data_IF_670493927627
#
_entry.id   IF_670493927627
#
_cell.length_a   1.000
_cell.length_b   1.000
_cell.length_c   1.000
_cell.angle_alpha   90.00
_cell.angle_beta   90.00
_cell.angle_gamma   90.00
#
_symmetry.space_group_name_H-M   'P 1'
#
loop_
_entity.id
_entity.type
_entity.pdbx_description
1 polymer ?
#
# COMPACT_ATOMS: atom_id res chain seq x y z
N UNK A 1 -12.75 23.29 -37.13
CA UNK A 1 -12.36 22.19 -36.72
C UNK A 1 -13.09 21.55 -35.59
N UNK A 2 -14.53 20.54 -35.66
CA UNK A 2 -15.28 20.23 -35.63
C UNK A 2 -14.50 19.45 -34.22
N UNK A 3 -14.89 19.44 -32.97
CA UNK A 3 -14.65 18.97 -31.97
C UNK A 3 -15.70 17.79 -31.92
N UNK A 4 -15.47 16.72 -32.26
CA UNK A 4 -15.97 15.16 -32.81
C UNK A 4 -16.54 14.80 -31.48
N UNK A 5 -17.72 15.01 -30.76
CA UNK A 5 -18.33 14.58 -29.39
C UNK A 5 -17.51 13.78 -29.36
N UNK A 6 -16.42 13.48 -28.39
CA UNK A 6 -16.18 12.34 -27.36
C UNK A 6 -16.72 11.40 -26.94
N UNK A 7 -17.34 9.96 -27.04
CA UNK A 7 -18.17 9.15 -26.84
C UNK A 7 -17.87 9.42 -25.21
N UNK A 8 -18.83 9.08 -24.16
CA UNK A 8 -18.95 8.93 -22.90
C UNK A 8 -17.75 7.96 -22.53
N UNK A 9 -17.55 6.72 -22.73
CA UNK A 9 -16.82 5.93 -22.68
C UNK A 9 -15.07 6.76 -22.69
N UNK A 10 -14.98 7.48 -23.97
CA UNK A 10 -13.61 8.30 -23.98
C UNK A 10 -13.49 9.40 -23.07
N UNK A 11 -13.98 10.21 -22.49
CA UNK A 11 -14.32 10.34 -21.49
C UNK A 11 -14.29 9.82 -19.75
N UNK A 12 -14.67 8.62 -19.98
CA UNK A 12 -14.48 8.01 -18.37
C UNK A 12 -12.93 7.39 -18.33
N UNK A 13 -12.20 6.70 -19.55
CA UNK A 13 -11.23 6.61 -19.67
C UNK A 13 -10.16 7.73 -19.65
N UNK A 14 -9.86 8.81 -20.01
CA UNK A 14 -9.44 9.84 -19.92
C UNK A 14 -9.38 10.82 -18.21
N UNK A 15 -10.35 10.61 -17.90
CA UNK A 15 -10.85 10.79 -16.29
C UNK A 15 -10.26 9.70 -15.79
N UNK A 16 -10.34 8.41 -15.43
CA UNK A 16 -9.51 7.10 -15.04
C UNK A 16 -8.25 7.65 -14.78
N UNK A 17 -7.67 7.62 -16.33
CA UNK A 17 -6.32 7.58 -16.55
C UNK A 17 -5.32 8.30 -15.82
N UNK A 18 -5.81 9.80 -16.35
CA UNK A 18 -5.19 11.04 -16.79
C UNK A 18 -5.94 12.32 -16.01
N UNK A 19 -6.83 12.15 -14.98
CA UNK A 19 -6.91 13.13 -14.01
C UNK A 19 -5.73 13.71 -12.94
N UNK A 20 -5.63 15.10 -13.33
CA UNK A 20 -4.42 15.79 -12.58
C UNK A 20 -4.59 15.36 -11.25
N UNK A 21 -3.20 14.65 -10.52
CA UNK A 21 -2.72 14.50 -9.47
C UNK A 21 -1.46 15.06 -9.09
N UNK A 22 -1.35 15.13 -8.09
CA UNK A 22 -0.02 15.74 -7.12
C UNK A 22 1.34 14.46 -7.25
N UNK A 23 2.81 15.27 -8.04
CA UNK A 23 4.03 13.86 -7.93
C UNK A 23 4.26 13.39 -6.59
N UNK A 24 3.98 14.02 -5.18
CA UNK A 24 3.87 12.98 -3.78
C UNK A 24 3.10 11.48 -3.81
N UNK A 25 2.10 11.42 -4.36
CA UNK A 25 1.75 10.26 -4.99
C UNK A 25 2.64 9.26 -5.55
N UNK A 26 2.91 9.49 -6.61
CA UNK A 26 4.46 8.71 -7.31
C UNK A 26 5.28 8.43 -6.25
N UNK A 27 5.71 9.70 -5.41
CA UNK A 27 6.90 9.45 -4.61
C UNK A 27 6.54 8.32 -3.48
N UNK A 28 5.41 8.62 -3.43
CA UNK A 28 5.11 7.75 -1.57
C UNK A 28 5.23 6.48 -2.70
N UNK A 29 4.56 6.05 -3.73
CA UNK A 29 4.86 4.74 -4.28
C UNK A 29 5.92 3.84 -4.40
N UNK A 30 6.85 4.92 -5.04
CA UNK A 30 7.97 4.39 -5.35
C UNK A 30 8.55 4.04 -3.99
N UNK A 31 8.74 5.28 -2.71
CA UNK A 31 9.17 4.63 -1.66
C UNK A 31 8.74 3.41 -0.71
N UNK A 32 7.08 2.97 -0.92
CA UNK A 32 6.40 1.84 -0.61
C UNK A 32 6.72 0.55 -0.93
N UNK A 33 6.91 0.65 -1.87
CA UNK A 33 7.41 -0.46 -3.09
C UNK A 33 8.73 -1.10 -2.67
N UNK A 34 9.81 -0.06 -2.90
CA UNK A 34 10.85 -0.20 -2.28
C UNK A 34 11.34 -0.43 -1.12
N UNK A 35 10.62 0.34 0.29
CA UNK A 35 11.04 0.12 1.53
C UNK A 35 10.34 -1.60 1.56
N UNK A 36 9.21 -1.90 1.53
CA UNK A 36 8.69 -3.39 1.25
C UNK A 36 9.13 -4.84 0.53
N UNK A 37 10.25 -4.01 -0.52
CA UNK A 37 11.15 -5.31 -1.75
C UNK A 37 11.92 -5.28 -0.91
N UNK A 38 13.08 -3.79 -0.38
CA UNK A 38 13.93 -4.15 0.67
C UNK A 38 13.54 -5.21 2.75
N UNK A 39 12.66 -4.88 2.47
CA UNK A 39 11.91 -5.51 4.00
C UNK A 39 11.80 -7.12 3.35
N UNK A 40 11.07 -7.80 2.55
CA UNK A 40 11.34 -8.92 1.39
C UNK A 40 12.80 -9.55 1.75
N UNK A 41 13.48 -8.79 1.26
CA UNK A 41 15.02 -9.38 0.13
C UNK A 41 16.29 -9.32 1.94
N UNK A 42 15.91 -8.32 2.74
CA UNK A 42 16.00 -8.66 3.88
C UNK A 42 15.78 -9.60 5.03
N UNK A 43 14.57 -10.07 4.67
CA UNK A 43 14.07 -11.36 5.64
C UNK A 43 14.60 -12.60 4.86
N UNK A 44 14.94 -12.71 3.95
CA UNK A 44 14.88 -13.89 2.70
C UNK A 44 16.23 -14.40 2.65
N UNK A 45 16.41 -15.60 2.95
CA UNK A 45 18.07 -15.73 2.09
C UNK A 45 17.99 -16.30 0.76
N UNK A 46 17.50 -15.10 -0.37
CA UNK A 46 17.17 -16.12 -1.58
C UNK A 46 18.05 -16.43 -2.40
N UNK A 47 19.43 -15.36 -2.01
CA UNK A 47 20.96 -16.33 -2.57
C UNK A 47 21.13 -18.15 -2.16
N UNK A 48 20.89 -17.99 -1.30
CA UNK A 48 21.43 -19.86 -0.65
C UNK A 48 20.24 -20.43 -1.68
N UNK A 49 19.23 -20.22 -1.70
CA UNK A 49 18.51 -21.48 -3.01
C UNK A 49 19.14 -21.72 -3.69
N UNK A 50 20.27 -21.28 -4.47
CA UNK A 50 21.45 -21.16 -5.39
C UNK A 50 22.40 -22.20 -5.49
N UNK A 51 22.47 -22.37 -4.22
CA UNK A 51 23.46 -23.33 -3.49
C UNK A 51 22.52 -24.63 -3.26
N UNK A 52 21.79 -24.89 -3.05
CA UNK A 52 20.96 -26.07 -2.85
C UNK A 52 21.74 -27.46 -3.67
N UNK A 53 21.49 -28.19 -3.12
CA UNK A 53 22.21 -29.48 -4.22
C UNK A 53 21.40 -29.36 -5.53
N UNK A 54 21.84 -29.92 -6.65
CA UNK A 54 21.72 -30.04 -7.81
C UNK A 54 20.49 -30.81 -7.90
N UNK A 55 19.84 -32.05 -7.09
CA UNK A 55 19.06 -32.96 -7.12
C UNK A 55 17.62 -32.12 -7.00
N UNK A 56 17.76 -31.18 -5.89
CA UNK A 56 16.56 -30.09 -5.53
C UNK A 56 16.16 -29.56 -7.14
N UNK A 57 17.25 -28.96 -7.77
CA UNK A 57 16.95 -28.60 -9.40
C UNK A 57 16.18 -29.11 -10.62
N UNK A 58 16.35 -30.55 -10.25
CA UNK A 58 15.73 -31.38 -11.42
C UNK A 58 14.81 -31.81 -11.51
N UNK A 59 13.85 -30.99 -10.72
CA UNK A 59 12.75 -30.92 -10.62
C UNK A 59 11.72 -29.68 -11.17
N UNK A 60 12.74 -28.28 -11.51
CA UNK A 60 12.78 -27.52 -11.79
C UNK A 60 12.94 -27.43 -13.45
N UNK A 61 11.41 -27.14 -14.31
CA UNK A 61 11.71 -27.00 -15.60
C UNK A 61 12.16 -26.31 -16.28
N UNK A 62 13.24 -26.46 -17.10
CA UNK A 62 14.23 -26.07 -18.07
C UNK A 62 13.32 -24.46 -18.04
N UNK A 63 12.17 -24.46 -18.79
CA UNK A 63 11.75 -22.86 -19.02
C UNK A 63 11.75 -21.95 -18.19
N UNK A 64 11.51 -22.92 -16.88
CA UNK A 64 11.40 -21.77 -15.69
C UNK A 64 12.90 -20.92 -15.57
N UNK A 65 13.61 -21.88 -15.58
CA UNK A 65 15.00 -21.70 -15.07
C UNK A 65 15.50 -20.78 -16.16
N UNK A 66 15.42 -20.62 -17.18
CA UNK A 66 15.74 -20.07 -18.70
C UNK A 66 14.69 -18.75 -18.45
N UNK A 67 13.25 -18.71 -17.72
CA UNK A 67 12.72 -17.42 -17.65
C UNK A 67 12.95 -16.29 -17.24
N UNK A 68 13.33 -17.27 -15.77
CA UNK A 68 13.90 -16.06 -14.39
C UNK A 68 15.66 -16.38 -14.87
N UNK A 69 16.51 -16.63 -15.84
CA UNK A 69 17.73 -16.58 -15.51
C UNK A 69 18.44 -17.60 -14.34
N UNK A 70 17.78 -17.98 -13.63
CA UNK A 70 17.98 -19.68 -12.28
C UNK A 70 18.63 -20.36 -12.67
N UNK A 71 19.96 -20.55 -12.56
CA UNK A 71 20.87 -21.61 -12.77
C UNK A 71 21.47 -22.13 -11.30
N UNK A 72 21.34 -23.12 -10.94
CA UNK A 72 22.44 -23.45 -9.49
C UNK A 72 23.79 -23.64 -9.53
N UNK A 73 24.27 -23.54 -8.33
CA UNK A 73 25.97 -23.45 -7.94
C UNK A 73 26.45 -22.27 -8.27
N UNK A 74 25.34 -21.28 -8.44
CA UNK A 74 26.74 -19.45 -8.72
C UNK A 74 26.40 -19.01 -7.29
N UNK A 75 26.44 -19.16 -5.87
CA UNK A 75 26.12 -19.06 -5.06
C UNK A 75 26.33 -17.29 -4.83
N UNK A 76 27.68 -16.96 -4.78
CA UNK A 76 28.62 -15.98 -4.94
C UNK A 76 28.04 -14.88 -6.17
N UNK A 77 27.64 -15.08 -7.62
CA UNK A 77 26.69 -14.25 -8.19
C UNK A 77 25.35 -13.93 -7.86
N UNK A 78 24.30 -14.72 -7.48
CA UNK A 78 23.04 -14.38 -6.64
C UNK A 78 23.72 -13.33 -4.91
N UNK A 79 24.28 -13.83 -4.16
CA UNK A 79 24.99 -12.92 -3.27
C UNK A 79 25.37 -11.50 -3.43
N UNK A 80 25.52 -11.37 -4.83
CA UNK A 80 26.18 -10.07 -5.68
C UNK A 80 25.00 -9.39 -6.04
N UNK A 81 24.19 -9.92 -7.00
CA UNK A 81 22.58 -9.75 -7.27
C UNK A 81 21.94 -9.09 -5.97
N UNK A 82 21.88 -10.27 -5.11
CA UNK A 82 20.85 -9.33 -3.98
C UNK A 82 21.37 -8.35 -3.23
N UNK A 83 22.72 -7.76 -3.52
CA UNK A 83 23.53 -7.02 -2.30
C UNK A 83 23.16 -5.42 -3.71
N UNK A 84 23.27 -5.54 -4.63
CA UNK A 84 22.82 -4.49 -6.08
C UNK A 84 21.46 -4.77 -6.30
N UNK A 85 20.52 -5.15 -5.56
CA UNK A 85 19.45 -4.80 -5.79
C UNK A 85 18.71 -4.20 -4.20
N UNK A 86 19.37 -4.74 -3.49
CA UNK A 86 19.54 -3.71 -1.94
C UNK A 86 20.11 -2.06 -2.21
N UNK A 87 21.22 -2.18 -2.69
CA UNK A 87 21.25 -1.10 -3.12
C UNK A 87 20.85 0.06 -3.96
N UNK A 88 20.40 -0.54 -4.98
CA UNK A 88 19.05 0.13 -5.79
C UNK A 88 17.98 0.44 -5.28
N UNK A 89 17.19 -0.33 -4.99
CA UNK A 89 15.95 -0.54 -3.68
C UNK A 89 16.61 0.83 -2.42
N UNK A 90 17.29 1.09 -1.89
CA UNK A 90 17.87 2.03 -1.26
C UNK A 90 17.88 3.42 -1.70
N UNK A 91 18.39 3.37 -3.34
CA UNK A 91 18.59 4.31 -4.08
C UNK A 91 17.20 5.06 -4.51
N UNK A 92 16.18 3.83 -5.00
CA UNK A 92 14.84 4.54 -5.61
C UNK A 92 14.20 4.91 -4.14
N UNK A 93 14.50 3.98 -3.14
CA UNK A 93 13.69 4.93 -1.96
C UNK A 93 13.89 6.41 -1.31
N UNK A 94 15.47 6.37 -1.71
CA UNK A 94 15.70 7.87 -1.31
C UNK A 94 15.36 9.23 -2.40
N UNK A 95 15.29 8.28 -3.77
CA UNK A 95 15.01 9.17 -4.90
C UNK A 95 16.88 9.65 -5.49
N UNK A 96 18.02 8.53 -5.53
CA UNK A 96 18.62 9.08 -6.30
C UNK A 96 18.63 8.18 -7.56
N UNK A 97 18.73 9.22 -9.05
CA UNK A 97 18.85 8.92 -9.84
C UNK A 97 17.15 7.37 -10.25
N UNK A 98 16.24 8.45 -9.77
CA UNK A 98 14.92 7.32 -9.18
C UNK A 98 14.16 6.43 -10.08
N UNK A 99 14.34 7.21 -11.70
CA UNK A 99 14.02 5.98 -12.66
C UNK A 99 14.79 4.69 -13.27
N UNK A 100 16.32 5.00 -13.05
CA UNK A 100 17.26 4.20 -13.10
C UNK A 100 17.26 3.06 -12.15
N UNK A 101 17.19 3.99 -10.55
CA UNK A 101 17.05 2.81 -9.50
C UNK A 101 15.68 2.11 -9.48
N UNK A 102 14.43 2.41 -9.45
CA UNK A 102 13.61 1.54 -10.38
C UNK A 102 13.43 0.86 -11.17
N UNK A 103 14.45 0.66 -12.09
CA UNK A 103 14.29 0.04 -13.58
C UNK A 103 15.30 -1.01 -12.76
N UNK A 104 16.14 -1.03 -12.47
CA UNK A 104 17.29 -1.84 -11.82
C UNK A 104 17.12 -2.57 -10.93
N UNK A 105 16.16 -1.64 -10.00
CA UNK A 105 15.14 -2.91 -8.93
C UNK A 105 14.80 -3.91 -9.42
N UNK A 106 13.42 -3.58 -10.06
CA UNK A 106 12.48 -4.10 -11.15
C UNK A 106 13.26 -5.53 -11.72
N UNK A 107 14.11 -4.98 -13.06
CA UNK A 107 14.75 -6.34 -13.32
C UNK A 107 15.77 -7.36 -12.39
N UNK A 108 16.00 -6.98 -11.11
CA UNK A 108 17.01 -7.91 -10.43
C UNK A 108 15.63 -8.40 -9.26
N UNK A 109 14.98 -7.92 -9.06
CA UNK A 109 13.98 -8.76 -8.35
C UNK A 109 13.05 -9.36 -9.21
N UNK A 110 13.05 -9.22 -10.99
CA UNK A 110 12.20 -10.08 -11.25
C UNK A 110 12.92 -11.83 -11.58
N UNK A 111 14.48 -11.47 -11.44
CA UNK A 111 15.25 -12.58 -11.44
C UNK A 111 15.20 -13.13 -9.65
N UNK A 112 15.23 -12.40 -8.55
CA UNK A 112 15.78 -12.92 -7.67
C UNK A 112 14.08 -13.44 -6.82
N UNK A 113 13.54 -12.96 -7.62
CA UNK A 113 11.77 -13.36 -6.58
C UNK A 113 11.35 -14.89 -6.88
N UNK A 114 11.78 -15.32 -7.79
CA UNK A 114 11.30 -17.05 -8.03
C UNK A 114 11.63 -17.95 -7.08
N UNK A 115 12.97 -17.59 -6.39
CA UNK A 115 13.70 -18.42 -5.46
C UNK A 115 13.14 -18.34 -3.78
N UNK A 116 12.19 -17.12 -3.81
CA UNK A 116 11.39 -17.43 -2.78
C UNK A 116 10.23 -18.78 -2.96
N UNK A 117 9.66 -18.88 -4.15
CA UNK A 117 8.65 -19.97 -4.50
C UNK A 117 9.38 -21.84 -4.61
N UNK A 118 10.11 -21.68 -5.42
CA UNK A 118 10.96 -22.49 -6.10
C UNK A 118 11.38 -23.83 -4.50
N UNK A 119 11.32 -23.56 -3.57
CA UNK A 119 11.51 -24.09 -2.70
C UNK A 119 9.87 -24.61 -2.17
N UNK A 120 9.05 -24.61 -2.53
CA UNK A 120 7.65 -25.08 -2.55
C UNK A 120 7.25 -25.85 -3.42
N UNK A 121 7.59 -25.01 -4.48
CA UNK A 121 6.76 -26.00 -5.43
C UNK A 121 7.62 -25.62 -7.01
N UNK A 122 7.83 -26.44 -7.95
CA UNK A 122 8.67 -26.46 -9.28
C UNK A 122 8.61 -25.51 -10.09
N UNK A 123 7.27 -24.69 -10.17
CA UNK A 123 6.72 -24.26 -11.09
C UNK A 123 6.72 -22.61 -10.28
N UNK A 124 7.89 -21.78 -10.34
CA UNK A 124 8.64 -20.80 -9.21
C UNK A 124 7.57 -19.62 -10.09
N UNK A 125 7.11 -18.76 -8.79
CA UNK A 125 6.87 -17.40 -9.82
C UNK A 125 7.07 -16.16 -8.39
N UNK A 126 7.02 -14.79 -8.93
CA UNK A 126 7.48 -14.18 -7.84
C UNK A 126 6.32 -13.96 -6.27
N UNK A 127 6.17 -14.93 -5.39
CA UNK A 127 6.03 -15.11 -4.32
C UNK A 127 5.75 -13.41 -3.77
N UNK A 128 5.46 -12.70 -3.50
CA UNK A 128 5.37 -11.31 -2.40
C UNK A 128 6.04 -9.80 -3.66
N UNK A 129 7.18 -10.66 -4.36
CA UNK A 129 7.39 -9.49 -4.91
C UNK A 129 6.86 -9.32 -6.51
N UNK A 130 6.09 -9.92 -6.76
CA UNK A 130 4.96 -9.67 -8.08
C UNK A 130 4.72 -8.39 -8.80
N UNK A 131 3.97 -8.09 -7.27
CA UNK A 131 3.41 -6.40 -7.75
C UNK A 131 5.10 -5.66 -7.66
N UNK A 132 5.46 -5.86 -6.50
CA UNK A 132 6.90 -4.69 -6.36
C UNK A 132 7.15 -4.61 -7.85
N UNK A 133 7.83 -5.38 -8.38
CA UNK A 133 8.20 -5.79 -10.05
C UNK A 133 7.61 -4.90 -10.64
N UNK A 134 6.65 -5.04 -11.01
CA UNK A 134 5.62 -4.67 -12.41
C UNK A 134 5.29 -3.17 -11.51
N UNK A 135 5.35 -2.63 -10.36
CA UNK A 135 4.79 -1.24 -9.78
C UNK A 135 6.59 -0.65 -9.86
N UNK A 136 7.67 -1.26 -9.47
CA UNK A 136 9.00 -0.24 -9.89
C UNK A 136 9.10 -0.46 -11.13
N UNK A 137 9.27 -1.23 -12.19
CA UNK A 137 9.29 -1.45 -13.59
C UNK A 137 8.28 0.01 -14.18
N UNK A 138 6.83 0.01 -13.66
CA UNK A 138 6.04 0.67 -14.03
C UNK A 138 6.46 2.49 -13.52
N UNK A 139 6.95 2.44 -12.27
CA UNK A 139 7.95 4.29 -11.95
C UNK A 139 8.92 4.16 -12.88
N UNK A 140 9.88 3.49 -13.35
CA UNK A 140 10.75 3.59 -13.76
C UNK A 140 10.65 4.87 -15.70
N UNK A 141 9.03 4.16 -15.83
CA UNK A 141 8.91 4.90 -17.03
C UNK A 141 7.96 6.08 -16.94
N UNK A 142 8.25 6.74 -14.97
CA UNK A 142 6.78 8.09 -14.94
C UNK A 142 8.04 9.28 -14.46
N UNK A 143 7.28 9.69 -14.39
CA UNK A 143 8.42 11.03 -13.49
C UNK A 143 8.29 10.57 -11.93
N UNK A 144 8.28 9.42 -11.60
CA UNK A 144 9.07 8.99 -10.17
C UNK A 144 9.70 10.40 -9.30
N UNK A 145 10.83 11.10 -9.92
CA UNK A 145 11.51 11.86 -9.73
C UNK A 145 10.71 13.72 -8.71
N UNK A 146 10.20 13.69 -9.31
CA UNK A 146 10.07 15.18 -9.36
C UNK A 146 9.38 15.39 -7.93
N UNK A 147 9.17 13.97 -7.06
CA UNK A 147 8.88 14.58 -5.68
C UNK A 147 10.02 14.01 -4.89
N UNK A 148 10.09 14.48 -3.58
CA UNK A 148 10.55 13.68 -2.10
C UNK A 148 12.29 12.76 -3.06
N UNK A 149 13.46 13.64 -3.39
CA UNK A 149 14.30 13.30 -4.03
C UNK A 149 15.56 13.90 -2.94
N UNK A 150 16.73 13.00 -3.06
CA UNK A 150 17.94 13.50 -2.23
C UNK A 150 18.63 14.21 -2.89
N UNK A 151 18.23 13.85 -4.31
CA UNK A 151 19.11 14.06 -5.61
C UNK A 151 18.32 15.12 -6.85
N UNK A 152 18.09 15.91 -6.09
CA UNK A 152 17.61 17.06 -7.50
C UNK A 152 18.27 17.40 -8.51
N UNK A 153 17.89 16.71 -9.67
CA UNK A 153 18.66 17.17 -10.67
C UNK A 153 18.40 18.67 -11.05
N UNK A 154 18.52 19.60 -10.73
CA UNK A 154 18.82 21.15 -11.08
C UNK A 154 17.29 21.84 -11.70
N UNK A 155 15.88 20.94 -11.38
CA UNK A 155 14.60 21.19 -11.23
C UNK A 155 13.62 22.06 -10.41
N UNK A 156 13.24 23.06 -10.51
CA UNK A 156 12.91 23.76 -9.28
C UNK A 156 11.32 23.56 -9.40
N UNK A 157 10.78 22.97 -10.45
CA UNK A 157 9.34 22.93 -10.29
C UNK A 157 8.95 21.69 -11.57
N UNK A 158 8.00 20.64 -11.44
CA UNK A 158 7.34 19.81 -11.75
C UNK A 158 8.00 19.48 -13.33
N UNK A 159 8.17 18.85 -13.91
CA UNK A 159 8.75 18.81 -15.20
C UNK A 159 7.54 18.12 -16.29
N UNK A 160 6.25 17.39 -15.61
CA UNK A 160 5.68 16.79 -16.18
C UNK A 160 4.33 17.56 -16.37
N UNK A 161 3.65 17.44 -16.73
CA UNK A 161 1.76 17.95 -16.83
C UNK A 161 1.12 16.77 -15.75
N UNK A 162 0.53 17.48 -15.58
CA UNK A 162 0.15 17.34 -14.11
C UNK A 162 -1.10 15.27 -14.17
N UNK A 163 -1.40 15.31 -14.85
CA UNK A 163 -1.93 13.94 -16.46
C UNK A 163 -1.05 12.89 -15.45
N UNK A 164 0.13 13.16 -15.66
CA UNK A 164 1.17 12.00 -16.27
C UNK A 164 1.95 11.70 -15.20
N UNK A 165 1.27 12.41 -13.68
CA UNK A 165 1.83 11.39 -12.27
C UNK A 165 0.07 10.75 -11.94
N UNK A 166 -0.81 10.31 -12.72
CA UNK A 166 -1.72 9.76 -12.23
C UNK A 166 -1.86 8.32 -13.69
N UNK A 167 -1.44 8.00 -14.42
CA UNK A 167 -1.76 6.84 -14.88
C UNK A 167 -0.87 5.96 -13.95
N UNK A 168 0.53 5.98 -13.50
CA UNK A 168 0.93 5.19 -13.30
C UNK A 168 0.76 4.63 -11.84
N UNK A 169 0.00 5.45 -11.21
CA UNK A 169 -0.59 4.92 -9.94
C UNK A 169 -1.56 4.39 -9.97
N UNK A 170 -2.19 4.59 -10.83
CA UNK A 170 -3.65 3.95 -11.49
C UNK A 170 -3.17 2.24 -11.75
N UNK A 171 -2.33 2.34 -12.27
CA UNK A 171 -1.70 1.03 -13.13
C UNK A 171 -1.32 0.37 -12.06
N UNK A 172 -0.73 0.98 -11.14
CA UNK A 172 0.04 0.03 -10.13
C UNK A 172 -1.86 -0.77 -8.69
N UNK A 173 -2.31 0.53 -9.30
CA UNK A 173 -3.71 0.07 -7.96
C UNK A 173 -4.42 -0.79 -8.76
N UNK A 174 -4.57 -0.92 -10.27
CA UNK A 174 -5.06 -2.20 -11.25
C UNK A 174 -4.13 -3.44 -10.26
N UNK A 175 -3.16 -3.25 -10.72
CA UNK A 175 -2.26 -4.68 -10.53
C UNK A 175 -1.99 -5.27 -9.10
N UNK A 176 -2.59 -4.13 -8.03
CA UNK A 176 -2.88 -5.14 -6.75
C UNK A 176 -4.45 -5.60 -6.96
N UNK A 177 -5.37 -5.08 -7.47
CA UNK A 177 -6.74 -5.14 -7.37
C UNK A 177 -6.98 -6.13 -8.08
N UNK A 178 -6.45 -7.00 -9.69
CA UNK A 178 -6.41 -7.63 -9.99
C UNK A 178 -6.39 -9.05 -9.58
N UNK A 179 -5.28 -8.65 -8.53
CA UNK A 179 -4.89 -10.32 -7.54
C UNK A 179 -5.73 -11.27 -6.75
N UNK A 180 -6.76 -9.93 -6.49
CA UNK A 180 -7.58 -10.29 -5.68
C UNK A 180 -8.97 -11.27 -6.49
N UNK A 181 -9.29 -10.22 -7.82
CA UNK A 181 -10.69 -10.27 -8.81
C UNK A 181 -9.82 -11.51 -9.49
N UNK A 182 -8.86 -12.05 -9.89
CA UNK A 182 -8.92 -13.08 -10.39
C UNK A 182 -8.49 -14.26 -9.48
N UNK A 183 -8.11 -14.15 -7.78
CA UNK A 183 -8.44 -15.15 -7.29
C UNK A 183 -9.58 -15.62 -6.80
N UNK A 184 -10.45 -14.84 -6.89
CA UNK A 184 -11.86 -15.08 -6.67
C UNK A 184 -12.48 -16.01 -8.22
N UNK A 185 -12.04 -15.02 -9.52
CA UNK A 185 -12.50 -15.89 -10.54
C UNK A 185 -11.93 -16.86 -10.43
N UNK A 186 -11.01 -17.31 -10.56
CA UNK A 186 -10.16 -18.81 -10.40
C UNK A 186 -10.87 -19.20 -9.59
N UNK A 187 -11.57 -19.27 -8.02
CA UNK A 187 -12.16 -20.04 -6.99
C UNK A 187 -13.60 -21.04 -8.16
N UNK A 188 -14.25 -20.15 -8.62
CA UNK A 188 -15.35 -19.97 -9.60
C UNK A 188 -14.98 -20.71 -10.52
N UNK A 189 -13.92 -20.48 -11.40
CA UNK A 189 -14.04 -21.17 -12.93
C UNK A 189 -13.30 -22.77 -12.92
N UNK A 190 -12.62 -22.91 -12.06
CA UNK A 190 -11.67 -23.96 -11.45
C UNK A 190 -12.23 -25.15 -10.37
N UNK A 191 -13.26 -24.55 -9.41
CA UNK A 191 -13.76 -25.57 -8.57
C UNK A 191 -15.48 -25.11 -8.62
N UNK A 192 -15.66 -24.38 -8.86
CA UNK A 192 -17.28 -23.53 -9.02
C UNK A 192 -17.68 -22.98 -7.78
N UNK A 193 -19.24 -22.47 -7.82
CA UNK A 193 -19.59 -22.34 -6.52
C UNK A 193 -19.89 -22.89 -5.62
N UNK A 194 -19.75 -24.36 -5.51
CA UNK A 194 -18.89 -25.28 -3.89
C UNK A 194 -17.61 -25.31 -3.43
N UNK A 195 -16.84 -24.00 -4.29
CA UNK A 195 -15.64 -23.39 -3.24
C UNK A 195 -16.23 -23.15 -1.80
N UNK A 196 -17.48 -21.99 -2.08
CA UNK A 196 -17.51 -21.56 -0.92
C UNK A 196 -18.93 -22.17 0.05
N UNK A 197 -18.65 -23.82 -0.11
CA UNK A 197 -19.86 -24.81 0.95
C UNK A 197 -18.35 -24.70 1.77
N UNK A 198 -19.76 -24.97 3.12
CA UNK A 198 -19.09 -25.11 4.35
C UNK A 198 -18.20 -26.00 4.71
N UNK A 199 -18.25 -27.13 4.15
CA UNK A 199 -17.38 -28.46 4.26
C UNK A 199 -16.26 -28.15 3.46
N UNK A 200 -15.95 -27.46 2.33
CA UNK A 200 -15.03 -27.17 1.28
C UNK A 200 -14.31 -25.76 2.35
N UNK A 201 -14.62 -25.24 2.95
CA UNK A 201 -13.67 -23.43 3.79
C UNK A 201 -13.67 -24.78 4.82
N UNK A 202 -14.31 -25.44 5.94
CA UNK A 202 -13.93 -26.20 6.77
C UNK A 202 -12.20 -26.79 6.34
N UNK A 203 -12.51 -27.82 5.33
CA UNK A 203 -11.53 -28.52 4.98
C UNK A 203 -10.27 -27.56 4.54
N UNK A 204 -10.56 -26.65 3.88
CA UNK A 204 -9.20 -25.93 4.33
C UNK A 204 -8.64 -25.19 5.00
N UNK A 205 -9.71 -24.78 6.03
CA UNK A 205 -9.30 -23.79 7.72
C UNK A 205 -8.31 -25.52 8.02
N UNK A 206 -8.69 -26.77 8.07
CA UNK A 206 -8.41 -27.71 9.16
C UNK A 206 -6.97 -27.86 8.73
N UNK A 207 -7.04 -28.34 7.25
CA UNK A 207 -5.24 -28.72 6.10
C UNK A 207 -4.83 -27.23 6.51
N UNK A 208 -5.03 -26.20 6.70
CA UNK A 208 -4.03 -24.95 6.92
C UNK A 208 -3.76 -24.73 8.22
N UNK A 209 -4.45 -25.27 9.40
CA UNK A 209 -3.80 -25.14 10.54
C UNK A 209 -3.07 -26.16 11.15
N UNK A 210 -3.42 -27.64 10.11
CA UNK A 210 -2.48 -28.69 10.59
C UNK A 210 -0.89 -28.26 9.79
N UNK A 211 -0.95 -27.96 8.34
CA UNK A 211 0.20 -27.22 7.82
C UNK A 211 1.17 -26.43 8.19
N UNK A 212 1.75 -26.80 8.78
CA UNK A 212 3.12 -25.94 9.46
C UNK A 212 3.98 -24.00 9.08
N UNK A 213 2.89 -24.13 8.10
CA UNK A 213 3.50 -22.36 7.43
C UNK A 213 4.37 -21.67 8.71
N UNK A 214 3.28 -21.08 9.71
CA UNK A 214 4.06 -20.46 11.33
C UNK A 214 3.49 -21.41 12.35
N UNK A 215 2.54 -22.63 12.51
CA UNK A 215 1.78 -23.38 13.93
C UNK A 215 1.91 -22.74 15.16
N UNK A 216 1.05 -21.03 14.91
CA UNK A 216 0.97 -20.47 16.00
C UNK A 216 -0.59 -19.99 16.41
N UNK A 217 -0.92 -20.30 15.77
CA UNK A 217 -2.73 -19.63 15.78
C UNK A 217 -3.86 -20.90 15.39
N UNK A 218 -4.46 -21.71 15.96
CA UNK A 218 -4.72 -22.78 16.01
C UNK A 218 -6.30 -22.79 16.58
N UNK A 219 -6.87 -21.15 18.05
CA UNK A 219 -7.97 -21.63 18.36
C UNK A 219 -9.19 -20.89 17.36
N UNK A 220 -8.92 -19.89 16.36
CA UNK A 220 -9.77 -18.63 15.67
C UNK A 220 -10.33 -19.74 14.81
N UNK A 221 -9.41 -20.05 14.10
CA UNK A 221 -9.28 -21.75 12.69
C UNK A 221 -10.51 -23.02 13.41
N UNK A 222 -9.56 -23.16 14.57
CA UNK A 222 -10.92 -24.86 15.03
C UNK A 222 -11.73 -24.11 15.17
N UNK A 223 -12.20 -23.13 15.87
CA UNK A 223 -13.84 -22.26 16.64
C UNK A 223 -14.26 -22.17 15.26
N UNK A 224 -13.97 -21.75 13.96
CA UNK A 224 -14.79 -21.25 12.84
C UNK A 224 -14.97 -22.80 12.27
N UNK A 225 -14.35 -23.68 12.02
CA UNK A 225 -14.42 -25.09 11.54
C UNK A 225 -15.50 -25.74 12.34
N UNK A 226 -15.44 -25.93 13.41
CA UNK A 226 -16.16 -26.32 14.12
C UNK A 226 -18.05 -25.91 14.10
N UNK A 227 -18.15 -24.83 13.22
CA UNK A 227 -19.60 -24.42 12.44
C UNK A 227 -20.03 -23.79 11.70
N UNK A 228 -20.78 -24.77 11.08
CA UNK A 228 -21.30 -24.90 9.47
C UNK A 228 -21.50 -23.34 8.94
N UNK A 229 -21.87 -22.29 9.57
CA UNK A 229 -22.89 -21.40 9.67
C UNK A 229 -21.25 -20.16 9.34
N UNK A 230 -20.39 -20.50 10.24
CA UNK A 230 -19.38 -19.75 10.07
C UNK A 230 -18.17 -20.33 8.63
N UNK A 231 -18.27 -21.55 8.64
CA UNK A 231 -17.27 -21.58 7.00
C UNK A 231 -18.01 -20.84 5.82
N UNK A 232 -19.76 -21.27 6.03
CA UNK A 232 -20.46 -20.53 4.84
C UNK A 232 -20.41 -19.14 5.01
N UNK A 233 -20.13 -18.37 5.64
CA UNK A 233 -20.39 -16.87 5.95
C UNK A 233 -18.45 -16.59 5.27
N UNK A 234 -17.63 -17.35 5.84
CA UNK A 234 -16.45 -16.78 5.38
C UNK A 234 -16.04 -17.50 3.75
N UNK A 235 -16.65 -18.60 3.33
CA UNK A 235 -16.71 -18.38 1.80
C UNK A 235 -17.27 -17.44 0.91
N UNK A 236 -18.60 -17.44 1.53
CA UNK A 236 -19.28 -16.38 0.64
C UNK A 236 -18.73 -15.08 0.86
N UNK A 237 -17.98 -14.61 1.87
CA UNK A 237 -17.79 -13.72 2.25
C UNK A 237 -16.65 -13.72 1.51
N UNK A 238 -15.41 -14.20 1.59
CA UNK A 238 -14.33 -14.60 0.47
C UNK A 238 -14.15 -14.10 -0.89
N UNK A 239 -14.94 -14.95 -1.36
CA UNK A 239 -15.66 -14.70 -2.81
C UNK A 239 -16.28 -13.24 -3.24
N UNK A 240 -17.45 -12.50 -2.35
CA UNK A 240 -17.87 -10.98 -2.22
C UNK A 240 -17.03 -10.02 -2.23
N UNK A 241 -16.01 -10.11 -1.45
CA UNK A 241 -15.06 -9.54 -1.13
C UNK A 241 -13.55 -9.43 -2.25
N UNK A 242 -13.24 -10.51 -2.78
CA UNK A 242 -12.53 -10.57 -3.36
C UNK A 242 -13.05 -10.02 -5.00
N UNK A 243 -13.90 -10.74 -5.72
CA UNK A 243 -14.53 -10.19 -6.87
C UNK A 243 -14.82 -8.49 -6.50
N UNK A 244 -15.51 -7.98 -5.16
CA UNK A 244 -16.14 -6.88 -5.12
C UNK A 244 -15.30 -5.96 -5.07
N UNK A 245 -13.38 -6.43 -4.92
CA UNK A 245 -12.31 -5.45 -4.57
C UNK A 245 -12.11 -4.43 -5.57
N UNK A 246 -12.68 -4.85 -7.34
CA UNK A 246 -12.49 -4.31 -8.63
C UNK A 246 -13.12 -2.69 -8.01
N UNK A 247 -14.10 -2.70 -7.05
CA UNK A 247 -14.78 -1.45 -6.67
C UNK A 247 -13.82 -0.54 -6.30
N UNK A 248 -13.01 -0.57 -5.79
CA UNK A 248 -12.02 0.59 -5.42
C UNK A 248 -11.74 1.47 -6.61
N UNK A 249 -11.17 1.08 -7.79
CA UNK A 249 -10.77 1.64 -8.71
C UNK A 249 -11.47 3.12 -9.14
N UNK A 250 -12.96 2.38 -8.89
CA UNK A 250 -13.71 3.49 -9.16
C UNK A 250 -14.77 4.07 -7.91
N UNK A 251 -14.90 3.39 -7.18
CA UNK A 251 -15.56 4.35 -6.37
C UNK A 251 -14.66 4.70 -4.63
N UNK A 252 -14.64 6.15 -4.48
CA UNK A 252 -14.09 6.65 -3.28
C UNK A 252 -15.01 5.75 -1.87
N UNK A 253 -16.24 5.58 -2.47
CA UNK A 253 -16.43 4.55 -0.53
C UNK A 253 -15.79 3.28 -0.41
N UNK A 254 -15.98 2.76 -1.55
CA UNK A 254 -15.22 1.47 -1.93
C UNK A 254 -14.30 1.31 -1.62
N UNK A 255 -13.48 2.41 -1.93
CA UNK A 255 -11.62 2.43 -1.33
C UNK A 255 -11.68 2.65 0.06
N UNK A 256 -12.58 3.18 0.63
CA UNK A 256 -12.51 3.82 2.23
C UNK A 256 -12.74 2.66 3.14
N UNK A 257 -13.40 1.54 2.32
CA UNK A 257 -14.69 0.41 3.14
C UNK A 257 -13.42 -0.89 2.54
N UNK A 258 -13.21 -1.17 1.29
CA UNK A 258 -12.55 -2.04 1.14
C UNK A 258 -11.10 -1.92 1.26
N UNK A 259 -10.49 -1.30 1.02
CA UNK A 259 -8.95 -1.30 1.11
C UNK A 259 -8.35 -1.45 3.20
N UNK A 260 -9.11 -1.17 3.86
CA UNK A 260 -8.67 -1.34 5.25
C UNK A 260 -9.39 -2.96 5.38
N UNK A 261 -10.67 -2.70 4.82
CA UNK A 261 -10.87 -4.71 4.77
C UNK A 261 -10.00 -5.63 3.84
N UNK A 262 -9.05 -5.14 3.49
CA UNK A 262 -7.91 -5.91 2.99
C UNK A 262 -7.10 -6.50 3.81
N UNK A 263 -7.03 -5.64 4.59
CA UNK A 263 -5.61 -5.57 5.82
C UNK A 263 -6.46 -6.59 6.59
N UNK A 264 -7.73 -6.81 7.35
CA UNK A 264 -8.70 -7.36 8.18
C UNK A 264 -8.91 -8.69 7.54
N UNK A 265 -9.05 -8.59 6.33
CA UNK A 265 -9.25 -9.96 5.39
C UNK A 265 -7.85 -10.86 5.66
N UNK A 266 -6.81 -10.56 5.68
CA UNK A 266 -5.22 -11.32 5.83
C UNK A 266 -5.47 -11.28 7.03
N UNK A 267 -5.56 -10.09 7.87
CA UNK A 267 -5.47 -10.94 9.23
C UNK A 267 -6.22 -12.06 9.82
N UNK A 268 -7.54 -11.76 9.03
CA UNK A 268 -8.26 -13.23 9.76
C UNK A 268 -7.60 -14.36 8.97
N UNK A 269 -7.39 -14.57 7.89
CA UNK A 269 -6.45 -15.60 7.15
C UNK A 269 -5.10 -15.94 8.00
N UNK A 270 -4.45 -15.38 8.68
CA UNK A 270 -3.64 -15.14 9.79
C UNK A 270 -3.63 -16.00 10.55
N UNK A 271 -4.42 -15.49 11.11
CA UNK A 271 -5.44 -15.91 12.71
C UNK A 271 -6.28 -17.48 12.15
N UNK A 272 -6.58 -17.45 11.46
CA UNK A 272 -7.87 -18.49 11.33
C UNK A 272 -6.76 -20.16 10.25
N UNK A 273 -5.99 -19.24 9.43
CA UNK A 273 -5.31 -20.64 8.73
C UNK A 273 -3.65 -20.17 9.09
N UNK A 274 -3.08 -19.79 9.73
CA UNK A 274 -1.81 -19.47 9.65
C UNK A 274 -1.09 -19.04 8.59
N UNK A 275 -1.93 -18.71 7.63
CA UNK A 275 -1.19 -18.44 6.12
C UNK A 275 -1.12 -16.50 6.47
N UNK A 276 0.93 -16.23 5.55
CA UNK A 276 0.68 -14.41 6.03
C UNK A 276 1.19 -13.96 4.44
N UNK A 277 0.60 -13.14 4.12
CA UNK A 277 0.20 -12.22 3.26
C UNK A 277 1.48 -11.13 3.32
N UNK A 278 2.15 -10.85 2.78
CA UNK A 278 3.17 -9.99 2.83
C UNK A 278 2.75 -8.70 2.15
N UNK A 279 2.28 -8.79 1.17
CA UNK A 279 1.84 -7.13 0.40
C UNK A 279 0.92 -6.39 1.05
N UNK A 280 0.51 -6.89 2.12
CA UNK A 280 -0.22 -5.63 3.07
C UNK A 280 -0.10 -4.53 3.39
N UNK A 281 1.26 -4.22 3.44
CA UNK A 281 1.72 -2.83 3.00
C UNK A 281 1.87 -1.71 1.37
N UNK A 282 1.71 -2.40 0.88
CA UNK A 282 1.88 -1.84 -0.32
C UNK A 282 0.55 -0.94 -1.03
N UNK A 283 -1.01 -1.82 -0.25
CA UNK A 283 -2.36 -0.80 -0.09
C UNK A 283 -2.09 0.71 0.50
N UNK A 284 -1.12 1.04 0.55
CA UNK A 284 -0.70 2.24 1.29
C UNK A 284 -0.51 3.08 -0.17
N UNK A 285 -0.38 2.68 -1.42
CA UNK A 285 -0.65 3.71 -3.04
C UNK A 285 -2.07 3.73 -2.76
N UNK A 286 -3.07 2.96 -2.58
CA UNK A 286 -4.44 4.18 -2.22
C UNK A 286 -4.64 5.09 -1.44
N UNK A 287 -3.60 5.55 -0.61
CA UNK A 287 -3.64 6.85 0.50
C UNK A 287 -3.47 8.03 -0.46
N UNK A 288 -4.33 8.89 -0.12
CA UNK A 288 -4.03 10.49 -0.71
C UNK A 288 -2.63 10.75 -0.01
N UNK A 289 -1.28 11.19 -0.54
CA UNK A 289 -0.24 11.30 0.08
C UNK A 289 -0.31 12.93 0.53
N UNK A 290 -0.74 13.57 -0.42
CA UNK A 290 -1.19 15.13 0.15
C UNK A 290 -2.14 15.56 0.99
N UNK A 291 -2.70 14.39 1.31
CA UNK A 291 -3.41 15.31 3.15
C UNK A 291 -2.76 14.74 4.06
N UNK A 292 -1.80 13.50 3.73
CA UNK A 292 -1.04 13.00 5.22
C UNK A 292 -0.05 13.82 5.27
N UNK A 293 0.05 14.34 3.71
CA UNK A 293 1.64 15.37 4.35
C UNK A 293 1.10 16.45 4.92
N UNK A 294 -0.08 17.40 4.28
CA UNK A 294 -0.75 18.22 5.21
C UNK A 294 -0.55 17.86 6.63
N UNK A 295 -1.81 17.31 7.04
CA UNK A 295 -1.66 16.48 8.30
C UNK A 295 -0.71 16.78 9.33
N UNK A 296 0.88 16.38 8.59
CA UNK A 296 1.87 15.78 9.32
C UNK A 296 2.57 17.80 9.65
N UNK A 297 2.42 18.06 8.64
CA UNK A 297 2.59 20.21 9.03
C UNK A 297 2.30 20.44 9.93
N UNK A 298 0.55 19.94 10.30
CA UNK A 298 0.06 20.91 11.56
C UNK A 298 1.08 21.42 12.67
N UNK A 299 1.41 21.92 12.81
CA UNK A 299 1.87 22.67 14.28
C UNK A 299 1.13 22.20 15.37
N UNK A 300 1.93 21.50 16.42
CA UNK A 300 0.77 21.43 17.56
C UNK A 300 0.37 22.94 18.10
N UNK A 301 -0.98 23.05 18.41
CA UNK A 301 -1.28 24.45 19.10
C UNK A 301 -0.62 24.97 19.93
N UNK A 302 0.25 25.41 19.75
CA UNK A 302 1.38 26.40 21.25
C UNK A 302 0.19 26.42 22.02
N UNK A 303 0.13 26.15 23.39
CA UNK A 303 -0.48 26.12 24.40
C UNK A 303 0.14 27.53 24.73
N UNK A 304 -0.75 28.34 24.45
CA UNK A 304 -0.23 29.78 24.97
C UNK A 304 -0.54 30.05 26.46
N UNK A 305 0.56 29.61 26.93
CA UNK A 305 1.16 29.96 28.06
C UNK A 305 0.89 31.87 28.20
N UNK A 306 -0.11 32.63 28.23
CA UNK A 306 -0.88 33.79 28.53
C UNK A 306 0.02 33.49 30.13
N UNK A 307 0.63 34.28 30.52
CA UNK A 307 1.06 34.46 32.22
C UNK A 307 -0.54 35.14 32.31
N UNK A 308 -1.26 34.40 33.28
CA UNK A 308 -2.38 35.76 34.21
C UNK A 308 -2.00 37.19 33.86
N UNK A 309 -2.12 38.02 33.61
CA UNK A 309 -2.58 39.21 34.21
C UNK A 309 -3.54 39.27 35.52
N UNK A 310 -3.00 38.57 36.53
CA UNK A 310 -2.68 39.43 38.12
C UNK A 310 -3.33 40.79 37.79
N UNK A 311 -4.42 41.10 37.23
CA UNK A 311 -5.20 42.88 37.87
C UNK A 311 -4.97 43.17 39.53
N UNK A 312 -4.20 44.09 38.94
CA UNK A 312 -4.25 44.52 40.20
C UNK A 312 -5.22 45.67 40.62
N UNK A 313 -6.28 45.30 41.47
CA UNK A 313 -7.39 45.88 41.84
C UNK A 313 -7.07 46.32 43.12
N UNK A 314 -7.19 47.32 43.15
CA UNK A 314 -7.43 48.48 44.55
C UNK A 314 -6.25 49.23 45.17
N UNK A 315 -5.55 50.72 44.16
CA UNK A 315 -5.65 51.52 45.17
C UNK A 315 -5.85 52.98 44.03
N UNK A 316 -6.93 53.70 43.98
CA UNK A 316 -7.29 55.08 43.46
C UNK A 316 -8.48 55.26 43.74
N UNK A 317 -9.35 54.92 44.85
CA UNK A 317 -10.82 55.09 45.12
C UNK A 317 -10.45 56.40 46.56
N UNK A 318 -9.94 57.09 46.79
CA UNK A 318 -9.75 57.60 47.71
C UNK A 318 -9.04 59.46 47.68
N UNK A 319 -9.79 59.81 46.52
CA UNK A 319 -9.77 61.63 46.26
C UNK A 319 -10.42 62.13 45.57
N UNK A 320 -11.74 62.35 45.48
CA UNK A 320 -12.59 63.68 44.73
C UNK A 320 -13.98 63.29 45.42
N UNK A 321 -13.97 63.47 46.67
CA UNK A 321 -15.84 63.58 47.07
C UNK A 321 -15.62 65.20 48.29
N UNK A 322 -15.15 66.35 47.30
CA UNK A 322 -15.01 67.29 47.87
C UNK A 322 -15.23 68.28 46.71
N UNK A 323 -16.40 69.02 46.20
CA UNK A 323 -17.15 70.42 44.96
C UNK A 323 -18.12 70.06 44.95
N UNK A 324 -18.87 70.91 45.33
CA UNK A 324 -20.01 72.01 45.36
C UNK A 324 -21.00 71.54 44.14
N UNK A 325 -22.07 70.91 44.64
CA UNK A 325 -23.45 71.73 43.76
C UNK A 325 -24.17 72.42 44.61
N UNK A 326 -24.11 73.29 44.75
CA UNK A 326 -24.95 74.72 45.54
C UNK A 326 -26.04 75.22 44.75
N UNK A 327 -27.36 75.60 44.36
CA UNK A 327 -27.87 76.04 44.24
C UNK A 327 -28.81 76.22 42.82
N UNK A 328 -30.15 76.03 42.32
CA UNK A 328 -31.00 76.23 42.98
C UNK A 328 -31.87 76.41 42.02
N UNK A 329 -33.33 76.33 42.78
CA UNK A 329 -34.83 77.28 42.37
C UNK A 329 -35.14 76.49 40.76
N UNK A 330 -36.96 76.53 41.54
CA UNK A 330 -38.24 76.86 40.69
C UNK A 330 -38.64 76.26 39.69
N UNK A 331 -39.85 75.57 40.45
CA UNK A 331 -41.17 75.03 39.68
C UNK A 331 -41.95 75.76 38.63
N UNK A 332 -43.39 75.67 38.29
CA UNK A 332 -44.12 74.83 38.76
C UNK A 332 -44.82 74.27 36.90
N UNK A 333 -45.78 73.51 37.63
CA UNK A 333 -47.13 73.25 36.57
C UNK A 333 -47.35 72.34 35.31
N UNK A 334 -48.01 71.20 34.93
CA UNK A 334 -49.52 71.63 34.89
C UNK A 334 -49.67 69.77 35.34
#
# INVERSE_FOLDING_TARGET
>A
MNRLSQSRWAQYWDTFWFTPTSPRNLAAARIIFAAYSLWVLASRQLAEVSGLPLDFWSRVGASARWRYLDFPGHLSLERTLVWLAGIALVCAGAGVFPRLSCFVSGILLYHLAPFESIIWIPHPYARGLTISVIALLTLAFSPCGDSWTLLPLGRSRPSAPASDYTWPVRLIQVFLVEIYLFAGYAKIVVVGWKWASAANIRNWILYCIEEDQMGVFHSLGAWAAARQLACLALGVGTLVFELGLIMVLFSRIARRVLVPLVALFHLGILLGMNLTFLNVPQLLVFANWDVVAAWLKKPHPEVSNQPHKVEEVNASAETAFVTQNTLGTLAPMR
#
